data_IF_014355827467
#
_entry.id   IF_014355827467
#
_cell.length_a   1.000
_cell.length_b   1.000
_cell.length_c   1.000
_cell.angle_alpha   90.00
_cell.angle_beta   90.00
_cell.angle_gamma   90.00
#
_symmetry.space_group_name_H-M   'P 1'
#
loop_
_entity.id
_entity.type
_entity.pdbx_description
1 polymer ?
#
# COMPACT_ATOMS: atom_id res chain seq x y z
N UNK A 1 -8.96 3.32 -34.64
CA UNK A 1 -8.51 2.66 -33.18
C UNK A 1 -9.16 3.55 -31.99
N UNK A 2 -10.08 3.58 -31.12
CA UNK A 2 -11.03 4.66 -30.37
C UNK A 2 -9.97 4.45 -29.55
N UNK A 3 -9.12 6.14 -29.36
CA UNK A 3 -8.49 6.86 -28.27
C UNK A 3 -8.60 6.72 -26.67
N UNK A 4 -9.37 5.88 -26.38
CA UNK A 4 -9.38 5.34 -25.20
C UNK A 4 -9.33 4.14 -24.98
N UNK A 5 -8.87 3.35 -25.57
CA UNK A 5 -8.26 2.00 -25.52
C UNK A 5 -7.20 1.71 -24.05
N UNK A 6 -6.13 2.64 -23.91
CA UNK A 6 -5.13 2.72 -23.35
C UNK A 6 -5.34 2.26 -21.80
N UNK A 7 -4.14 1.16 -21.36
CA UNK A 7 -4.86 1.16 -19.93
C UNK A 7 -3.78 2.29 -19.22
N UNK A 8 -4.69 2.44 -18.03
CA UNK A 8 -4.21 4.21 -16.95
C UNK A 8 -3.89 3.16 -15.59
N UNK A 9 -3.59 4.02 -14.83
CA UNK A 9 -3.43 3.75 -13.61
C UNK A 9 -4.48 4.41 -12.86
N UNK A 10 -5.39 3.98 -12.35
CA UNK A 10 -6.54 4.21 -11.39
C UNK A 10 -6.37 4.61 -10.12
N UNK A 11 -5.39 3.42 -9.69
CA UNK A 11 -5.15 4.06 -8.03
C UNK A 11 -3.56 3.19 -7.95
N UNK A 12 -3.18 3.63 -6.81
CA UNK A 12 -2.22 3.29 -6.34
C UNK A 12 -2.50 2.90 -4.76
N UNK A 13 -2.40 1.68 -3.81
CA UNK A 13 -2.66 1.57 -2.78
C UNK A 13 -1.64 0.83 -1.89
N UNK A 14 -0.99 1.95 -1.06
CA UNK A 14 0.18 1.81 0.18
C UNK A 14 -0.82 1.10 1.35
N UNK A 15 -0.16 0.27 1.38
CA UNK A 15 -0.92 -0.88 2.80
C UNK A 15 0.74 -1.18 3.36
N UNK A 16 0.70 -0.80 4.77
CA UNK A 16 1.77 -0.93 5.65
C UNK A 16 0.93 -2.24 7.27
N UNK A 17 0.89 -3.30 7.07
CA UNK A 17 0.47 -4.20 8.00
C UNK A 17 1.79 -4.22 8.96
N UNK A 18 1.62 -3.49 10.48
CA UNK A 18 2.15 -3.46 11.69
C UNK A 18 1.89 -4.73 12.56
N UNK A 19 0.79 -5.33 12.49
CA UNK A 19 0.81 -6.20 13.54
C UNK A 19 0.16 -5.95 14.72
N UNK A 20 0.24 -4.95 15.05
CA UNK A 20 0.24 -4.10 16.84
C UNK A 20 -0.20 -2.83 16.83
N UNK A 21 -0.88 -2.73 17.48
CA UNK A 21 -1.37 -1.24 17.79
C UNK A 21 -0.05 -0.34 18.81
N UNK A 22 -0.15 1.05 19.50
CA UNK A 22 0.74 2.00 19.67
C UNK A 22 1.76 2.40 19.03
N UNK A 23 2.82 2.77 19.24
CA UNK A 23 4.23 3.27 18.92
C UNK A 23 4.66 2.73 17.29
N UNK A 24 4.79 1.71 16.92
CA UNK A 24 5.05 1.43 16.35
C UNK A 24 4.07 1.71 14.92
N UNK A 25 3.24 1.53 15.21
CA UNK A 25 1.55 1.81 14.08
C UNK A 25 1.55 3.33 14.01
N UNK A 26 2.20 4.57 15.08
CA UNK A 26 2.34 5.66 14.74
C UNK A 26 3.59 6.21 14.33
N UNK A 27 4.55 5.45 14.09
CA UNK A 27 6.23 5.60 13.56
C UNK A 27 5.54 5.36 12.15
N UNK A 28 4.78 4.05 11.73
CA UNK A 28 4.78 3.93 10.24
C UNK A 28 3.55 4.95 9.47
N UNK A 29 2.71 5.34 10.62
CA UNK A 29 1.72 6.63 9.81
C UNK A 29 2.12 7.36 9.71
N UNK A 30 3.43 8.19 10.43
CA UNK A 30 4.24 9.27 10.02
C UNK A 30 4.89 9.07 8.94
N UNK A 31 5.87 8.04 8.56
CA UNK A 31 6.71 7.57 7.85
C UNK A 31 6.02 7.62 6.77
N UNK A 32 4.33 7.30 6.23
CA UNK A 32 4.10 6.89 5.25
C UNK A 32 3.14 8.70 5.23
N UNK A 33 2.81 9.60 5.76
CA UNK A 33 2.35 10.50 5.64
C UNK A 33 3.75 11.32 4.92
N UNK A 34 5.15 11.69 5.69
CA UNK A 34 6.27 11.68 4.81
C UNK A 34 6.23 11.42 3.93
N UNK A 35 6.48 10.40 2.73
CA UNK A 35 6.48 9.39 2.22
C UNK A 35 5.54 10.24 1.02
N UNK A 36 4.51 10.37 0.98
CA UNK A 36 3.61 10.99 0.10
C UNK A 36 2.98 12.27 0.32
N UNK A 37 2.81 13.00 1.13
CA UNK A 37 2.58 14.28 1.36
C UNK A 37 0.95 14.29 1.52
N UNK A 38 0.19 13.23 2.27
CA UNK A 38 -1.11 13.12 1.82
C UNK A 38 -1.34 12.04 3.33
N UNK A 39 -2.11 12.61 4.25
CA UNK A 39 -2.82 11.80 5.42
C UNK A 39 -3.68 10.52 5.07
N UNK A 40 -2.61 9.58 5.71
CA UNK A 40 -2.88 7.82 5.29
C UNK A 40 -4.46 7.50 6.46
N UNK A 41 -4.48 6.47 6.60
CA UNK A 41 -5.54 6.09 7.06
C UNK A 41 -5.53 5.04 8.29
N UNK A 42 -5.26 4.63 9.40
CA UNK A 42 -5.72 3.40 10.18
C UNK A 42 -6.75 2.91 9.92
N UNK A 43 -6.29 1.04 9.87
CA UNK A 43 -7.07 -0.45 9.88
C UNK A 43 -7.33 -0.61 10.40
N UNK A 44 -8.40 -0.92 11.35
CA UNK A 44 -8.87 -1.78 12.16
C UNK A 44 -8.78 -3.36 11.92
N UNK A 45 -8.17 -4.08 12.87
CA UNK A 45 -8.62 -5.52 12.54
C UNK A 45 -9.95 -6.06 12.75
N UNK A 46 -10.51 -6.86 11.57
CA UNK A 46 -11.32 -7.64 11.88
C UNK A 46 -12.11 -8.12 12.53
N UNK A 47 -11.27 -9.15 13.21
CA UNK A 47 -11.52 -10.26 14.28
C UNK A 47 -10.22 -10.08 15.31
N UNK A 48 -10.36 -10.82 16.21
CA UNK A 48 -9.66 -11.00 17.57
C UNK A 48 -8.69 -12.61 16.99
N UNK A 49 -7.46 -12.14 16.74
CA UNK A 49 -6.31 -13.40 16.63
C UNK A 49 -5.05 -13.48 17.96
N UNK A 50 -5.38 -14.87 18.41
CA UNK A 50 -4.67 -14.94 19.59
C UNK A 50 -3.32 -14.89 19.45
N UNK A 51 -2.86 -16.20 18.30
CA UNK A 51 -1.49 -16.01 17.87
C UNK A 51 -0.99 -14.94 17.60
N UNK A 52 -1.27 -13.87 16.85
CA UNK A 52 -0.69 -12.30 16.69
C UNK A 52 -0.75 -11.65 17.96
N UNK A 53 -1.70 -11.85 19.44
CA UNK A 53 -1.90 -10.99 19.95
C UNK A 53 -3.11 -9.50 19.83
N UNK A 54 -3.66 -9.86 18.64
CA UNK A 54 -4.14 -9.02 18.04
C UNK A 54 -6.08 -8.99 18.62
N UNK A 55 -6.73 -7.94 18.76
CA UNK A 55 -8.04 -8.01 19.28
C UNK A 55 -8.43 -6.89 18.13
N UNK A 56 -10.32 -7.32 17.94
CA UNK A 56 -11.18 -6.54 17.58
C UNK A 56 -10.87 -5.54 17.36
N UNK A 57 -11.05 -4.92 15.89
CA UNK A 57 -11.46 -3.02 16.47
C UNK A 57 -9.91 -2.59 16.80
N UNK A 58 -8.94 -3.10 17.04
CA UNK A 58 -7.81 -2.63 17.54
C UNK A 58 -7.45 -2.22 15.78
N UNK A 59 -6.24 -1.35 15.83
CA UNK A 59 -5.84 -0.58 14.88
C UNK A 59 -4.41 -1.25 14.87
N UNK A 60 -3.86 -1.82 13.66
CA UNK A 60 -3.14 -2.90 13.71
C UNK A 60 -2.43 -2.60 12.02
N UNK A 61 -2.95 -1.41 11.09
CA UNK A 61 -2.00 -1.04 9.95
C UNK A 61 -2.83 0.27 9.52
N UNK A 62 -2.19 0.51 8.63
CA UNK A 62 -1.97 1.71 7.72
C UNK A 62 -2.06 1.64 6.01
N UNK A 63 -2.74 2.67 5.72
CA UNK A 63 -2.94 2.75 4.71
C UNK A 63 -2.89 3.54 3.82
N UNK A 64 -2.59 4.17 2.50
CA UNK A 64 -2.46 5.10 1.54
C UNK A 64 -3.46 4.86 0.25
N UNK A 65 -3.97 5.85 -0.33
CA UNK A 65 -4.57 5.71 -1.93
C UNK A 65 -4.39 6.90 -2.67
N UNK A 66 -3.31 6.79 -4.00
CA UNK A 66 -2.94 7.68 -4.60
C UNK A 66 -3.92 7.59 -5.69
N UNK A 67 -3.98 8.66 -6.28
CA UNK A 67 -4.78 8.69 -7.98
C UNK A 67 -3.88 9.89 -8.58
N UNK A 68 -4.14 9.45 -10.36
CA UNK A 68 -3.64 10.83 -10.73
C UNK A 68 -1.88 10.85 -10.54
N UNK A 69 -1.38 12.22 -10.81
CA UNK A 69 0.06 12.04 -10.65
C UNK A 69 0.48 11.79 -9.50
N UNK A 70 -0.11 12.14 -8.39
CA UNK A 70 0.66 11.55 -7.37
C UNK A 70 0.77 9.74 -7.33
N UNK A 71 0.21 9.17 -7.94
CA UNK A 71 0.01 7.78 -7.98
C UNK A 71 1.16 7.41 -9.45
N UNK A 72 1.24 8.25 -10.32
CA UNK A 72 2.74 8.14 -11.09
C UNK A 72 3.83 8.44 -10.38
N UNK A 73 3.96 9.31 -9.76
CA UNK A 73 5.67 9.88 -8.98
C UNK A 73 5.13 8.55 -8.50
N UNK A 74 4.86 7.93 -7.45
CA UNK A 74 5.22 7.31 -6.20
C UNK A 74 5.60 5.95 -6.78
N UNK A 75 4.75 5.46 -7.53
CA UNK A 75 4.70 3.95 -8.49
C UNK A 75 6.30 4.06 -9.24
N UNK A 76 6.55 5.33 -9.67
CA UNK A 76 8.24 5.58 -10.45
C UNK A 76 9.30 5.40 -9.39
N UNK A 77 8.88 5.94 -8.18
CA UNK A 77 10.02 5.63 -7.37
C UNK A 77 10.17 3.85 -6.72
N UNK A 78 8.38 3.39 -6.72
CA UNK A 78 8.63 1.66 -5.81
C UNK A 78 9.12 1.39 -6.92
N UNK A 79 9.13 1.41 -7.77
CA UNK A 79 9.90 0.57 -9.47
C UNK A 79 11.01 0.69 -9.23
N UNK A 80 11.18 1.63 -8.60
CA UNK A 80 13.51 2.08 -8.73
C UNK A 80 13.81 1.41 -7.59
N UNK A 81 13.13 1.22 -6.24
CA UNK A 81 13.32 0.42 -5.43
C UNK A 81 13.45 -0.92 -5.60
N UNK A 82 12.64 -1.36 -6.65
CA UNK A 82 12.85 -2.75 -6.85
C UNK A 82 13.61 -3.12 -8.60
N UNK A 83 14.38 -2.62 -8.37
CA UNK A 83 15.33 -2.23 -9.73
C UNK A 83 14.38 -2.70 -11.00
N UNK A 84 13.39 -2.06 -11.40
CA UNK A 84 12.26 -2.32 -12.36
C UNK A 84 12.09 -3.76 -12.60
N UNK A 85 12.13 -4.78 -11.93
CA UNK A 85 12.09 -6.30 -11.82
C UNK A 85 11.00 -6.36 -11.18
N UNK A 86 9.95 -6.86 -11.64
CA UNK A 86 8.91 -7.26 -10.81
C UNK A 86 8.24 -8.73 -11.70
N UNK A 87 8.18 -10.39 -10.84
CA UNK A 87 7.77 -11.47 -11.43
C UNK A 87 6.13 -11.04 -12.23
N UNK A 88 6.06 -11.86 -13.00
CA UNK A 88 4.75 -12.46 -13.77
C UNK A 88 3.87 -13.04 -13.00
N UNK A 89 4.41 -13.49 -11.59
CA UNK A 89 3.37 -14.02 -10.75
C UNK A 89 2.84 -12.89 -9.76
N UNK A 90 2.99 -11.69 -9.79
CA UNK A 90 2.90 -11.05 -9.07
C UNK A 90 1.68 -10.40 -9.64
N UNK A 91 0.84 -10.69 -10.95
CA UNK A 91 -0.05 -10.00 -11.67
C UNK A 91 -1.04 -10.77 -11.95
N UNK A 92 -2.51 -10.10 -11.36
CA UNK A 92 -3.59 -10.97 -11.57
C UNK A 92 -4.23 -10.97 -12.69
N UNK A 93 -5.75 -11.52 -12.86
CA UNK A 93 -5.81 -12.14 -14.28
C UNK A 93 -6.88 -10.78 -15.08
N UNK A 94 -6.69 -9.70 -14.27
CA UNK A 94 -7.42 -7.92 -14.80
C UNK A 94 -6.32 -7.47 -15.18
N UNK A 95 -4.93 -7.90 -14.83
CA UNK A 95 -3.61 -6.91 -14.98
C UNK A 95 -3.42 -5.71 -13.96
N UNK A 96 -3.76 -5.81 -13.01
CA UNK A 96 -3.46 -5.34 -11.77
C UNK A 96 -2.67 -6.58 -11.16
N UNK A 97 -1.51 -5.73 -10.58
CA UNK A 97 -0.35 -6.30 -9.69
C UNK A 97 0.21 -6.14 -8.59
N UNK A 98 0.95 -6.28 -7.51
CA UNK A 98 1.06 -6.48 -6.24
C UNK A 98 3.11 -6.72 -6.01
N UNK A 99 3.63 -5.79 -5.23
CA UNK A 99 4.88 -6.70 -4.94
C UNK A 99 5.14 -6.24 -3.07
N UNK A 100 5.78 -6.66 -2.70
CA UNK A 100 6.42 -5.98 -1.43
C UNK A 100 7.39 -5.62 -1.40
N UNK A 101 7.89 -4.08 -1.05
CA UNK A 101 8.67 -3.57 -0.54
C UNK A 101 9.54 -4.08 0.93
N UNK A 102 10.32 -5.01 0.86
CA UNK A 102 11.22 -5.34 2.05
C UNK A 102 12.43 -3.89 2.34
N UNK A 103 12.36 -4.12 3.36
CA UNK A 103 13.36 -2.98 4.17
C UNK A 103 14.88 -4.34 3.60
#
# INVERSE_FOLDING_TARGET
MHKTEKPRIEKVVINMGIGESGEKLANAESLLENLIDQKPIKRKAKQTNKDFGIRKNEPIAVKATLRGKKAYKFLKDAFEAVENKISSDKFDMYGNFSFGIKE
#
